data_IF_312532162420
#
_entry.id   IF_312532162420
#
_cell.length_a   1.000
_cell.length_b   1.000
_cell.length_c   1.000
_cell.angle_alpha   90.00
_cell.angle_beta   90.00
_cell.angle_gamma   90.00
#
_symmetry.space_group_name_H-M   'P 1'
#
loop_
_entity.id
_entity.type
_entity.pdbx_description
1 polymer ?
#
# COMPACT_ATOMS: atom_id res chain seq x y z
N UNK A 1 20.19 -0.82 12.71
CA UNK A 1 20.40 0.01 11.66
C UNK A 1 18.94 1.04 11.78
N UNK A 2 19.02 1.87 11.79
CA UNK A 2 17.22 2.82 11.38
C UNK A 2 16.91 3.15 10.01
N UNK A 3 16.23 2.89 9.59
CA UNK A 3 15.71 3.07 8.58
C UNK A 3 15.92 4.10 7.34
N UNK A 4 16.46 5.11 7.79
CA UNK A 4 17.32 6.31 7.03
C UNK A 4 18.65 6.11 6.90
N UNK A 5 18.87 5.21 7.97
CA UNK A 5 20.46 4.64 7.43
C UNK A 5 20.38 3.80 6.27
N UNK A 6 19.43 2.64 6.82
CA UNK A 6 19.56 1.43 5.20
C UNK A 6 19.19 2.57 4.36
N UNK A 7 18.36 3.31 4.06
CA UNK A 7 17.86 3.66 2.42
C UNK A 7 19.22 5.36 2.59
N UNK A 8 19.91 5.52 3.17
CA UNK A 8 21.57 6.24 2.85
C UNK A 8 22.29 5.07 2.38
N UNK A 9 22.43 3.82 2.87
CA UNK A 9 23.63 2.77 2.50
C UNK A 9 22.83 2.18 1.41
N UNK A 10 22.16 2.45 0.98
CA UNK A 10 20.94 1.39 -0.46
C UNK A 10 21.36 2.36 -1.21
N UNK A 11 21.32 3.71 -1.15
CA UNK A 11 21.58 4.64 -2.24
C UNK A 11 22.90 4.59 -2.41
N UNK A 12 23.55 5.11 -1.29
CA UNK A 12 24.88 5.02 -1.57
C UNK A 12 25.92 3.79 -2.55
N UNK A 13 25.45 2.66 -2.17
CA UNK A 13 25.59 1.25 -2.81
C UNK A 13 25.20 1.63 -4.27
N UNK A 14 23.99 1.99 -4.58
CA UNK A 14 22.95 1.71 -5.46
C UNK A 14 24.04 3.02 -6.98
N UNK A 15 24.48 3.36 -5.90
CA UNK A 15 25.03 4.80 -7.09
C UNK A 15 26.57 5.04 -6.99
N UNK A 16 27.02 4.20 -6.43
CA UNK A 16 28.69 3.66 -6.17
C UNK A 16 29.27 4.34 -7.36
N UNK A 17 29.08 3.89 -8.43
CA UNK A 17 29.82 4.31 -9.93
C UNK A 17 28.79 5.01 -10.84
N UNK A 18 28.12 6.23 -10.15
CA UNK A 18 27.44 7.03 -11.40
C UNK A 18 28.22 7.85 -11.27
N UNK A 19 28.37 8.63 -12.33
CA UNK A 19 28.91 9.86 -12.71
C UNK A 19 28.01 11.45 -11.79
N UNK A 20 27.25 10.77 -11.74
CA UNK A 20 26.06 12.06 -10.95
C UNK A 20 26.05 11.30 -9.46
N UNK A 21 26.56 10.97 -8.70
CA UNK A 21 26.27 9.89 -7.69
C UNK A 21 25.81 10.88 -6.95
N UNK A 22 26.37 12.11 -6.23
CA UNK A 22 25.67 13.00 -5.23
C UNK A 22 24.02 13.37 -5.80
N UNK A 23 23.60 14.01 -6.46
CA UNK A 23 22.28 13.92 -7.52
C UNK A 23 21.07 12.94 -6.95
N UNK A 24 21.98 11.82 -7.80
CA UNK A 24 21.19 10.74 -7.90
C UNK A 24 20.71 9.55 -6.48
N UNK A 25 22.09 10.06 -5.86
CA UNK A 25 21.66 9.56 -4.05
C UNK A 25 20.41 10.32 -3.71
N UNK A 26 20.41 11.85 -3.69
CA UNK A 26 19.56 12.50 -3.11
C UNK A 26 18.41 12.48 -3.65
N UNK A 27 18.08 12.24 -4.68
CA UNK A 27 16.47 12.04 -5.59
C UNK A 27 16.03 10.94 -4.85
N UNK A 28 17.03 9.49 -4.62
CA UNK A 28 16.69 8.36 -3.91
C UNK A 28 16.15 8.48 -2.72
N UNK A 29 16.96 9.44 -2.03
CA UNK A 29 17.12 8.98 -0.35
C UNK A 29 15.39 10.08 -0.14
N UNK A 30 14.83 11.03 -1.25
CA UNK A 30 14.15 12.17 -0.75
C UNK A 30 12.78 11.29 -1.26
N UNK A 31 12.91 10.60 -2.22
CA UNK A 31 11.65 9.44 -2.99
C UNK A 31 11.36 8.30 -1.91
N UNK A 32 12.83 7.56 -1.68
CA UNK A 32 12.19 6.80 -0.19
C UNK A 32 11.79 7.54 1.00
N UNK A 33 12.31 8.48 1.57
CA UNK A 33 11.30 9.05 2.71
C UNK A 33 10.01 9.71 2.21
N UNK A 34 9.58 9.99 1.64
CA UNK A 34 8.13 10.71 0.98
C UNK A 34 7.34 9.08 1.08
N UNK A 35 7.62 7.93 0.06
CA UNK A 35 7.00 6.94 0.28
C UNK A 35 6.98 6.45 1.63
N UNK A 36 7.98 6.52 2.81
CA UNK A 36 7.80 6.26 3.91
C UNK A 36 6.93 6.55 4.64
N UNK A 37 6.51 8.10 4.50
CA UNK A 37 5.26 9.19 5.01
C UNK A 37 4.00 8.95 4.03
N UNK A 38 4.38 8.20 2.68
CA UNK A 38 2.74 8.48 1.83
C UNK A 38 2.84 7.12 1.32
N UNK A 39 2.67 6.42 2.17
CA UNK A 39 2.60 4.64 1.94
C UNK A 39 1.15 4.77 0.55
N UNK A 40 1.40 4.27 -0.45
CA UNK A 40 0.49 3.71 -1.49
C UNK A 40 -0.51 2.95 -0.79
N UNK A 41 -1.85 3.59 -0.97
CA UNK A 41 -3.08 2.41 -0.46
C UNK A 41 -2.89 0.94 -0.78
N UNK A 42 -2.89 0.29 0.05
CA UNK A 42 -2.45 -1.05 -0.17
C UNK A 42 -4.03 -1.97 -0.30
N UNK A 43 -4.09 -2.58 -1.11
CA UNK A 43 -5.66 -3.37 -1.30
C UNK A 43 -4.81 -4.68 -0.15
N UNK A 44 -5.74 -4.97 0.75
CA UNK A 44 -5.65 -6.36 1.46
C UNK A 44 -6.76 -6.90 1.24
N UNK A 45 -6.14 -8.74 1.51
CA UNK A 45 -7.22 -9.80 1.77
C UNK A 45 -7.67 -9.80 2.79
N UNK A 46 -9.17 -10.28 3.12
CA UNK A 46 -9.60 -10.50 4.53
C UNK A 46 -8.67 -11.19 5.43
N UNK A 47 -7.93 -12.29 4.56
CA UNK A 47 -7.10 -13.45 5.28
C UNK A 47 -5.66 -12.75 5.82
N UNK A 48 -4.61 -11.63 5.82
CA UNK A 48 -3.98 -11.14 5.85
C UNK A 48 -4.16 -10.05 6.71
N UNK A 49 -5.17 -8.89 6.70
CA UNK A 49 -5.51 -7.56 7.33
C UNK A 49 -7.01 -7.90 7.13
N UNK A 50 -7.59 -7.65 8.61
CA UNK A 50 -9.44 -6.88 8.62
C UNK A 50 -9.68 -5.88 9.15
N UNK A 51 -10.47 -5.15 9.04
CA UNK A 51 -10.99 -3.55 8.84
C UNK A 51 -11.36 -3.61 10.31
N UNK A 52 -10.95 -2.31 11.23
CA UNK A 52 -11.61 -2.66 12.52
C UNK A 52 -13.22 -1.97 12.00
N UNK A 53 -14.10 -2.64 12.97
CA UNK A 53 -15.40 -2.07 13.31
C UNK A 53 -16.06 -0.75 12.81
N UNK A 54 -16.47 -0.18 12.28
CA UNK A 54 -16.47 1.05 11.68
C UNK A 54 -15.31 1.81 10.63
N UNK A 55 -14.50 1.63 10.00
CA UNK A 55 -13.44 1.59 9.09
C UNK A 55 -14.53 1.88 8.01
N UNK A 56 -14.45 2.91 7.27
CA UNK A 56 -14.97 3.06 5.63
C UNK A 56 -14.16 2.36 4.94
N UNK A 57 -14.51 1.42 3.98
CA UNK A 57 -12.96 0.91 3.44
C UNK A 57 -14.19 0.92 2.07
N UNK A 58 -12.99 1.12 0.86
CA UNK A 58 -13.70 0.71 -0.50
C UNK A 58 -12.97 -0.94 -0.69
N UNK A 59 -14.60 -1.79 -0.70
CA UNK A 59 -14.47 -3.57 -1.11
C UNK A 59 -14.54 -3.17 -2.38
N UNK A 60 -14.02 -4.08 -2.69
CA UNK A 60 -13.89 -4.64 -4.16
C UNK A 60 -14.04 -6.26 -4.15
N UNK A 61 -14.67 -6.50 -5.19
CA UNK A 61 -14.89 -7.89 -5.96
C UNK A 61 -14.19 -8.03 -7.02
N UNK A 62 -13.70 -8.90 -7.50
CA UNK A 62 -12.55 -9.49 -8.86
C UNK A 62 -12.87 -10.55 -9.62
N UNK A 63 -13.35 -10.09 -10.56
CA UNK A 63 -13.94 -11.45 -11.38
C UNK A 63 -12.95 -11.83 -12.59
N UNK A 64 -11.56 -12.20 -12.30
CA UNK A 64 -10.94 -12.24 -13.48
C UNK A 64 -11.26 -12.78 -14.58
N UNK A 65 -11.92 -14.07 -14.36
CA UNK A 65 -12.25 -14.69 -15.22
C UNK A 65 -13.61 -13.63 -16.36
N UNK A 66 -14.28 -13.15 -15.99
CA UNK A 66 -14.94 -12.31 -16.75
C UNK A 66 -14.39 -11.03 -16.88
N UNK A 67 -13.15 -10.13 -16.55
CA UNK A 67 -12.79 -8.83 -16.63
C UNK A 67 -13.84 -8.13 -16.05
N UNK A 68 -14.41 -8.80 -14.83
CA UNK A 68 -15.26 -7.31 -14.00
C UNK A 68 -14.65 -7.14 -12.61
N UNK A 69 -14.82 -5.68 -12.22
CA UNK A 69 -14.55 -5.65 -11.00
C UNK A 69 -15.53 -4.73 -10.57
N UNK A 70 -15.81 -5.02 -9.15
CA UNK A 70 -17.17 -3.92 -8.86
C UNK A 70 -16.62 -3.49 -7.38
N UNK A 71 -16.17 -1.68 -7.55
CA UNK A 71 -15.84 -1.63 -6.21
C UNK A 71 -17.37 -0.55 -5.50
N UNK A 72 -17.03 -1.28 -3.99
CA UNK A 72 -18.30 -0.25 -3.17
C UNK A 72 -17.58 0.28 -2.06
N UNK A 73 -18.00 1.52 -1.35
CA UNK A 73 -17.73 2.28 -0.40
C UNK A 73 -18.67 1.75 0.95
N UNK A 74 -18.09 1.33 2.16
CA UNK A 74 -18.95 0.94 2.86
C UNK A 74 -18.23 1.12 4.37
N UNK A 75 -18.87 1.61 5.44
CA UNK A 75 -18.48 1.20 6.87
C UNK A 75 -18.36 -0.58 7.32
N UNK A 76 -16.90 -0.87 7.76
CA UNK A 76 -17.10 -2.19 7.50
C UNK A 76 -17.77 -2.54 8.87
N UNK A 77 -18.85 -3.56 9.13
CA UNK A 77 -19.30 -4.32 10.07
C UNK A 77 -19.14 -5.80 10.04
N UNK A 78 -18.06 -6.41 11.11
CA UNK A 78 -17.98 -7.67 11.14
C UNK A 78 -19.01 -8.50 10.77
N UNK A 79 -20.18 -8.42 11.79
CA UNK A 79 -21.65 -8.89 12.25
C UNK A 79 -22.19 -8.97 10.95
N UNK A 80 -21.71 -8.23 9.34
CA UNK A 80 -22.81 -8.42 8.39
C UNK A 80 -22.01 -9.64 7.38
N UNK A 81 -22.78 -10.48 6.67
CA UNK A 81 -22.27 -12.02 5.44
C UNK A 81 -21.43 -10.80 4.81
N UNK A 82 -20.54 -10.70 4.33
CA UNK A 82 -19.49 -10.30 3.47
C UNK A 82 -19.09 -11.60 2.59
N UNK A 83 -19.24 -11.93 1.99
CA UNK A 83 -17.71 -12.64 0.63
C UNK A 83 -16.43 -12.07 0.91
N UNK A 84 -15.80 -13.00 1.36
CA UNK A 84 -14.63 -13.06 2.05
C UNK A 84 -13.41 -14.14 1.38
N UNK A 85 -14.29 -14.13 -0.12
CA UNK A 85 -13.00 -15.07 -1.39
C UNK A 85 -11.35 -14.25 -1.77
N UNK A 86 -10.73 -15.10 -2.44
CA UNK A 86 -9.57 -14.92 -2.90
C UNK A 86 -10.41 -13.79 -3.97
N UNK A 87 -11.11 -13.64 -4.31
CA UNK A 87 -11.66 -12.60 -5.57
C UNK A 87 -11.46 -10.98 -4.60
N UNK A 88 -11.61 -11.05 -3.51
CA UNK A 88 -12.00 -10.20 -2.26
C UNK A 88 -11.18 -9.02 -2.33
N UNK A 89 -10.85 -7.75 -2.08
CA UNK A 89 -10.12 -7.64 -1.27
C UNK A 89 -10.30 -5.83 -0.67
N UNK A 90 -9.96 -5.25 0.07
CA UNK A 90 -10.74 -3.74 0.56
C UNK A 90 -9.38 -3.01 0.63
N UNK A 91 -9.60 -1.62 0.52
CA UNK A 91 -9.12 -0.52 0.59
C UNK A 91 -9.12 0.25 1.63
N UNK A 92 -8.61 0.67 2.62
CA UNK A 92 -8.41 1.68 3.20
C UNK A 92 -8.76 3.34 3.41
N UNK A 93 -10.18 3.59 3.61
CA UNK A 93 -9.90 5.38 3.02
C UNK A 93 -9.71 5.93 4.51
N UNK A 94 -8.38 6.77 4.04
CA UNK A 94 -7.99 7.57 5.57
C UNK A 94 -8.57 8.46 5.29
N UNK A 95 -9.84 8.82 6.67
CA UNK A 95 -10.60 9.92 6.66
C UNK A 95 -11.34 10.65 5.98
N UNK A 96 -12.72 10.20 5.99
CA UNK A 96 -13.81 11.36 5.13
C UNK A 96 -14.32 12.06 6.52
#
# INVERSE_FOLDING_TARGET
>A
MNRKEEIRKEAAERYKDSDFRVPNMYCFIEGAEWADKNPCPEWHRFSECVPEKGQVIIYAVIEADFKIASYQLMQYDPLLPMPQGDNVSWLAVPEL
#
